data_IF_134596395562
#
_entry.id   IF_134596395562
#
_cell.length_a   1.000
_cell.length_b   1.000
_cell.length_c   1.000
_cell.angle_alpha   90.00
_cell.angle_beta   90.00
_cell.angle_gamma   90.00
#
_symmetry.space_group_name_H-M   'P 1'
#
loop_
_entity.id
_entity.type
_entity.pdbx_description
1 polymer ?
#
# COMPACT_ATOMS: atom_id res chain seq x y z
N UNK A 1 -3.76 12.78 -9.84
CA UNK A 1 -3.84 11.81 -8.77
C UNK A 1 -4.34 10.36 -9.29
N UNK A 2 -3.88 9.04 -9.45
CA UNK A 2 -4.71 8.04 -9.22
C UNK A 2 -3.47 7.25 -8.52
N UNK A 3 -4.29 5.92 -7.49
CA UNK A 3 -3.49 5.08 -6.82
C UNK A 3 -3.95 3.65 -7.52
N UNK A 4 -3.39 3.15 -8.04
CA UNK A 4 -3.75 1.67 -8.81
C UNK A 4 -3.22 0.15 -8.48
N UNK A 5 -3.76 -0.65 -8.33
CA UNK A 5 -3.51 -1.68 -7.76
C UNK A 5 -3.42 -2.86 -8.53
N UNK A 6 -2.63 -3.78 -8.61
CA UNK A 6 -2.28 -4.56 -9.64
C UNK A 6 -2.29 -5.67 -8.96
N UNK A 7 -3.20 -7.05 -9.78
CA UNK A 7 -3.83 -8.15 -8.38
C UNK A 7 -3.70 -9.02 -10.02
N UNK A 8 -3.36 -10.38 -9.13
CA UNK A 8 -3.39 -11.63 -10.04
C UNK A 8 -3.76 -12.66 -8.69
N UNK A 9 -4.32 -13.92 -9.16
CA UNK A 9 -4.45 -14.86 -8.31
C UNK A 9 -3.69 -15.45 -8.00
N UNK A 10 -2.40 -15.60 -8.73
CA UNK A 10 -0.88 -16.60 -8.39
C UNK A 10 0.18 -15.41 -8.49
N UNK A 11 1.52 -16.41 -7.93
CA UNK A 11 3.00 -16.01 -8.79
C UNK A 11 2.75 -16.51 -10.13
N UNK A 12 3.42 -15.48 -11.22
CA UNK A 12 3.76 -15.45 -12.52
C UNK A 12 2.71 -15.45 -13.84
N UNK A 13 1.41 -14.51 -13.18
CA UNK A 13 0.58 -14.32 -13.91
C UNK A 13 0.66 -13.34 -14.90
N UNK A 14 2.22 -12.58 -14.53
CA UNK A 14 2.54 -11.02 -15.64
C UNK A 14 1.90 -9.88 -14.71
N UNK A 15 1.55 -10.14 -13.16
CA UNK A 15 1.77 -8.90 -12.72
C UNK A 15 2.84 -7.46 -12.75
N UNK A 16 3.70 -8.06 -12.22
CA UNK A 16 5.05 -7.15 -12.08
C UNK A 16 5.30 -6.88 -13.53
N UNK A 17 5.02 -7.61 -14.77
CA UNK A 17 5.59 -6.87 -16.08
C UNK A 17 4.96 -6.19 -16.36
N UNK A 18 3.05 -6.43 -15.84
CA UNK A 18 2.15 -5.37 -16.84
C UNK A 18 2.48 -4.07 -16.26
N UNK A 19 2.65 -4.51 -14.26
CA UNK A 19 2.69 -2.77 -13.86
C UNK A 19 4.32 -2.27 -14.21
N UNK A 20 5.18 -2.54 -14.29
CA UNK A 20 6.02 -2.10 -15.05
C UNK A 20 6.02 -1.44 -16.27
N UNK A 21 5.60 -1.77 -17.44
CA UNK A 21 5.15 -1.52 -18.74
C UNK A 21 4.21 -0.69 -18.91
N UNK A 22 3.71 -0.38 -17.79
CA UNK A 22 2.41 0.22 -17.72
C UNK A 22 2.55 1.45 -16.85
N UNK A 23 3.68 1.45 -15.74
CA UNK A 23 4.16 2.79 -15.74
C UNK A 23 5.00 3.41 -16.65
N UNK A 24 5.60 3.00 -17.59
CA UNK A 24 6.25 3.27 -18.84
C UNK A 24 5.73 3.98 -19.80
N UNK A 25 4.72 3.44 -20.29
CA UNK A 25 3.17 3.88 -20.91
C UNK A 25 2.62 5.20 -20.12
N UNK A 26 2.20 5.08 -18.79
CA UNK A 26 1.72 6.55 -18.57
C UNK A 26 2.94 7.41 -18.51
N UNK A 27 4.23 6.84 -18.22
CA UNK A 27 4.82 8.53 -18.33
C UNK A 27 5.43 8.62 -19.68
N UNK A 28 5.18 8.33 -20.91
CA UNK A 28 4.97 8.26 -21.82
C UNK A 28 3.74 9.22 -22.59
N UNK A 29 2.70 8.92 -21.80
CA UNK A 29 1.25 9.46 -22.24
C UNK A 29 1.22 10.80 -21.77
N UNK A 30 2.14 11.11 -20.23
CA UNK A 30 2.08 12.40 -20.18
C UNK A 30 2.88 13.44 -20.23
N UNK A 31 3.49 13.14 -21.79
CA UNK A 31 4.95 13.70 -21.79
C UNK A 31 5.53 14.39 -21.04
N UNK A 32 5.74 13.95 -19.52
CA UNK A 32 6.10 14.75 -18.64
C UNK A 32 7.52 14.84 -18.78
N UNK A 33 8.20 16.28 -19.03
CA UNK A 33 9.10 16.65 -19.07
C UNK A 33 10.14 16.29 -17.84
N UNK A 34 10.77 15.22 -17.56
CA UNK A 34 11.68 14.54 -16.45
C UNK A 34 11.33 15.34 -15.16
N UNK A 35 9.74 15.16 -14.56
CA UNK A 35 9.60 15.44 -13.07
C UNK A 35 9.88 14.25 -12.60
N UNK A 36 10.65 13.99 -11.15
CA UNK A 36 10.98 13.00 -10.92
C UNK A 36 10.36 12.30 -9.66
N UNK A 37 8.59 13.03 -9.71
CA UNK A 37 7.83 13.02 -9.09
C UNK A 37 6.65 12.16 -9.66
N UNK A 38 6.55 12.10 -11.39
CA UNK A 38 5.15 11.87 -11.87
C UNK A 38 4.28 10.47 -11.66
N UNK A 39 5.48 9.65 -11.28
CA UNK A 39 4.74 7.89 -11.00
C UNK A 39 5.79 7.50 -10.63
N UNK A 40 5.22 6.59 -9.69
CA UNK A 40 6.32 5.60 -8.51
C UNK A 40 5.60 4.35 -9.03
N UNK A 41 6.40 3.40 -8.95
CA UNK A 41 6.14 1.69 -8.77
C UNK A 41 6.63 1.52 -7.52
N UNK A 42 5.54 0.75 -6.73
CA UNK A 42 5.56 0.06 -5.39
C UNK A 42 5.62 -1.53 -5.65
N UNK A 43 7.05 -1.86 -5.09
CA UNK A 43 6.99 -3.32 -5.09
C UNK A 43 6.29 -3.82 -3.28
N UNK A 44 5.04 -3.76 -3.36
CA UNK A 44 4.68 -4.79 -2.04
C UNK A 44 4.08 -6.16 -1.85
N UNK A 45 5.37 -6.72 -3.24
CA UNK A 45 5.72 -7.69 -2.43
C UNK A 45 6.87 -7.71 -1.28
N UNK A 46 6.84 -7.55 -0.14
CA UNK A 46 7.44 -7.41 1.01
C UNK A 46 8.37 -8.41 1.19
N UNK A 47 8.05 -9.62 0.82
CA UNK A 47 9.08 -11.05 1.03
C UNK A 47 9.16 -11.24 -0.13
N UNK A 48 8.96 -11.15 -1.26
CA UNK A 48 9.88 -11.63 -2.49
C UNK A 48 9.97 -10.70 -3.52
N UNK A 49 9.88 -9.62 -3.54
CA UNK A 49 10.19 -8.12 -4.05
C UNK A 49 10.91 -8.86 -5.62
N UNK A 50 10.10 -8.43 -6.65
CA UNK A 50 10.45 -8.91 -8.31
C UNK A 50 10.84 -7.58 -9.28
N UNK A 51 10.47 -6.66 -8.73
CA UNK A 51 10.58 -5.44 -9.83
C UNK A 51 12.32 -5.08 -10.07
N UNK A 52 13.11 -4.89 -8.94
CA UNK A 52 14.11 -4.75 -8.68
C UNK A 52 14.85 -5.67 -9.85
N UNK A 53 14.76 -6.67 -9.65
CA UNK A 53 15.19 -7.88 -10.21
C UNK A 53 14.54 -8.22 -11.66
N UNK A 54 13.61 -7.50 -12.43
CA UNK A 54 12.88 -7.66 -13.77
C UNK A 54 13.62 -6.81 -14.51
N UNK A 55 13.78 -5.51 -13.35
CA UNK A 55 14.72 -4.18 -14.67
C UNK A 55 16.04 -3.92 -14.42
N UNK A 56 16.37 -5.22 -13.56
CA UNK A 56 18.28 -5.02 -12.55
C UNK A 56 18.56 -3.54 -12.65
N UNK A 57 17.98 -3.43 -11.57
CA UNK A 57 18.32 -2.35 -10.40
C UNK A 57 18.42 -2.10 -9.04
N UNK A 58 19.00 -1.63 -8.65
CA UNK A 58 19.77 -1.49 -7.24
C UNK A 58 19.54 -0.48 -6.07
N UNK A 59 18.55 -0.02 -5.91
CA UNK A 59 17.93 0.70 -4.70
C UNK A 59 18.68 0.70 -3.93
N UNK A 60 19.19 2.08 -3.21
CA UNK A 60 19.51 2.50 -2.32
C UNK A 60 19.70 2.32 -0.63
N UNK A 61 17.77 1.94 -0.89
CA UNK A 61 16.68 1.53 0.79
C UNK A 61 15.82 1.01 -0.11
N UNK A 62 15.67 0.17 0.82
CA UNK A 62 14.49 -0.56 -0.01
C UNK A 62 13.77 -0.68 1.27
N UNK A 63 12.22 -1.75 1.58
CA UNK A 63 11.51 -1.71 2.37
C UNK A 63 11.98 -2.47 3.49
N UNK A 64 12.67 -3.26 3.22
CA UNK A 64 13.79 -3.95 4.39
C UNK A 64 14.67 -2.88 5.20
N UNK A 65 15.09 -2.09 4.72
CA UNK A 65 15.66 -0.37 5.68
C UNK A 65 14.90 0.34 5.86
N UNK A 66 13.58 0.32 5.33
CA UNK A 66 12.47 1.20 6.12
C UNK A 66 11.77 0.28 7.01
N UNK A 67 11.96 -1.02 7.47
CA UNK A 67 10.90 -1.58 8.55
C UNK A 67 12.51 -1.42 9.38
N UNK A 68 13.68 -1.67 9.00
CA UNK A 68 14.94 -1.32 10.03
C UNK A 68 14.61 -0.20 10.80
N UNK A 69 14.17 0.89 9.55
CA UNK A 69 14.03 2.48 10.15
C UNK A 69 13.37 2.21 11.32
N UNK A 70 11.75 1.85 10.77
CA UNK A 70 10.26 2.00 11.51
C UNK A 70 11.10 0.99 13.11
N UNK A 71 11.43 0.29 13.00
CA UNK A 71 11.22 -0.51 14.34
C UNK A 71 12.44 0.08 15.43
N UNK A 72 13.81 0.60 14.52
CA UNK A 72 14.74 0.59 15.42
C UNK A 72 15.04 2.20 16.01
N UNK A 73 14.00 3.11 15.35
CA UNK A 73 14.05 4.45 15.27
C UNK A 73 12.85 4.91 15.70
N UNK A 74 12.06 4.67 14.65
CA UNK A 74 11.04 5.74 14.47
C UNK A 74 9.53 5.47 16.51
N UNK A 75 9.60 3.87 16.23
CA UNK A 75 9.03 3.05 17.05
C UNK A 75 9.73 3.54 18.64
N UNK A 76 10.85 3.32 18.41
CA UNK A 76 11.32 3.68 19.66
C UNK A 76 11.26 4.83 19.91
N UNK A 77 10.87 5.89 19.33
CA UNK A 77 10.97 7.45 20.10
C UNK A 77 9.47 7.62 20.44
N UNK A 78 8.84 7.24 19.46
CA UNK A 78 7.02 7.36 20.05
C UNK A 78 6.93 6.38 21.22
N UNK A 79 7.50 5.15 21.19
CA UNK A 79 7.41 5.05 22.63
C UNK A 79 7.80 5.61 23.92
N UNK A 80 8.78 6.01 23.34
CA UNK A 80 9.81 7.56 24.44
C UNK A 80 8.65 8.35 24.98
N UNK A 81 8.08 9.11 24.00
CA UNK A 81 7.21 9.98 23.57
C UNK A 81 6.22 10.19 24.62
N UNK A 82 5.26 8.62 23.97
CA UNK A 82 4.45 8.51 25.21
C UNK A 82 4.59 7.87 26.94
N UNK A 83 5.42 7.48 26.72
CA UNK A 83 6.27 7.02 28.27
C UNK A 83 6.24 8.48 28.70
N UNK A 84 7.71 9.06 28.73
CA UNK A 84 7.13 10.76 29.19
C UNK A 84 6.08 11.46 29.67
N UNK A 85 5.25 11.20 28.91
CA UNK A 85 3.58 11.84 28.66
C UNK A 85 3.30 11.21 29.98
N UNK A 86 3.54 9.60 30.02
CA UNK A 86 2.98 9.32 31.49
C UNK A 86 3.95 9.52 32.21
N UNK A 87 4.75 9.37 32.45
CA UNK A 87 6.08 9.79 33.55
C UNK A 87 5.87 11.22 34.09
N UNK A 88 5.70 11.87 33.62
CA UNK A 88 5.53 13.70 33.72
C UNK A 88 4.25 13.85 34.95
N UNK A 89 3.12 13.60 34.48
CA UNK A 89 1.93 13.14 35.60
C UNK A 89 2.25 12.49 36.61
N UNK A 90 2.88 11.42 36.61
CA UNK A 90 3.46 10.73 37.54
C UNK A 90 3.75 11.04 38.83
N UNK A 91 4.95 11.96 38.20
CA UNK A 91 5.90 12.21 39.24
C UNK A 91 5.30 13.86 39.58
N UNK A 92 4.53 14.75 39.29
CA UNK A 92 4.11 15.52 39.69
C UNK A 92 2.64 15.12 40.72
N UNK A 93 2.23 14.01 40.33
CA UNK A 93 1.23 13.38 41.71
C UNK A 93 2.30 12.77 42.49
N UNK A 94 3.23 12.28 42.63
CA UNK A 94 3.71 11.30 43.44
C UNK A 94 4.51 13.04 44.43
N UNK A 95 5.03 13.81 44.33
CA UNK A 95 5.46 15.64 44.20
C UNK A 95 4.48 16.10 45.16
N UNK A 96 2.94 15.80 44.89
CA UNK A 96 1.62 16.49 45.88
C UNK A 96 1.39 17.89 44.66
N UNK A 97 1.89 17.80 43.55
CA UNK A 97 1.78 18.80 42.74
C UNK A 97 0.24 19.00 42.12
N UNK A 98 -0.03 17.77 41.74
CA UNK A 98 -1.59 17.36 41.09
C UNK A 98 -2.80 16.30 42.23
N UNK A 99 -3.64 16.76 42.24
CA UNK A 99 -5.02 15.84 42.79
C UNK A 99 -4.95 14.30 42.54
N UNK A 100 -5.35 13.30 42.73
CA UNK A 100 -5.89 12.43 42.53
C UNK A 100 -6.74 12.11 41.50
N UNK A 101 -7.81 13.29 41.35
CA UNK A 101 -8.98 13.11 40.17
C UNK A 101 -8.35 14.20 38.58
N UNK A 102 -7.00 14.44 38.83
CA UNK A 102 -6.44 15.11 37.59
C UNK A 102 -6.72 14.58 36.62
N UNK A 103 -7.68 14.94 35.51
CA UNK A 103 -7.98 14.05 33.87
C UNK A 103 -6.82 13.63 33.21
N UNK A 104 -5.52 14.49 33.54
CA UNK A 104 -4.54 13.99 32.65
C UNK A 104 -3.39 12.85 33.32
N UNK A 105 -3.50 12.88 34.78
CA UNK A 105 -3.31 11.77 35.51
C UNK A 105 -3.62 10.55 35.26
N UNK A 106 -5.50 10.30 35.30
CA UNK A 106 -6.15 9.70 34.82
C UNK A 106 -5.76 9.11 33.25
N UNK A 107 -5.97 9.73 32.28
CA UNK A 107 -5.11 9.45 31.32
C UNK A 107 -3.92 9.25 31.41
N UNK A 108 -3.17 8.95 31.75
CA UNK A 108 -1.86 8.49 32.10
C UNK A 108 -1.80 7.31 32.42
N UNK A 109 -2.67 6.90 33.28
CA UNK A 109 -2.89 5.27 34.10
C UNK A 109 -3.64 4.56 33.07
N UNK A 110 -4.28 5.52 32.24
CA UNK A 110 -4.99 4.65 31.29
C UNK A 110 -4.56 4.55 29.87
N UNK A 111 -3.24 4.95 29.73
CA UNK A 111 -2.62 5.13 28.60
C UNK A 111 -1.50 4.04 28.93
N UNK A 112 -1.07 3.76 30.23
CA UNK A 112 0.09 2.82 30.73
C UNK A 112 0.07 1.79 31.06
N UNK A 113 -1.45 1.74 31.55
CA UNK A 113 -1.87 0.01 31.11
C UNK A 113 -1.80 -0.62 30.28
N UNK A 114 -2.15 0.04 28.78
CA UNK A 114 -2.57 -0.18 27.42
C UNK A 114 -1.04 -0.51 26.90
N UNK A 115 -0.01 0.37 27.27
CA UNK A 115 0.88 0.50 26.34
C UNK A 115 1.92 -0.55 25.96
N UNK A 116 2.02 -0.95 24.79
CA UNK A 116 2.59 -2.50 24.02
C UNK A 116 4.65 -1.75 24.47
N UNK A 117 4.64 -2.66 25.30
CA UNK A 117 6.13 -2.53 25.46
C UNK A 117 7.34 -4.14 24.93
N UNK A 118 6.43 -4.63 24.29
CA UNK A 118 7.14 -5.77 23.86
C UNK A 118 8.31 -5.64 22.64
N UNK A 119 8.08 -4.65 22.07
CA UNK A 119 8.60 -4.11 20.93
C UNK A 119 9.43 -3.38 21.30
N UNK A 120 9.40 -2.42 22.37
CA UNK A 120 10.69 -1.27 23.19
C UNK A 120 12.04 -1.84 23.32
N UNK A 121 13.14 -1.61 23.07
CA UNK A 121 14.67 -1.88 23.42
C UNK A 121 15.20 -1.52 24.71
N UNK A 122 14.55 -1.66 25.86
CA UNK A 122 15.06 -1.35 27.20
C UNK A 122 16.63 -1.16 26.99
N UNK A 123 17.77 -1.80 26.81
CA UNK A 123 18.76 -2.32 26.39
C UNK A 123 19.55 -1.11 25.61
N UNK A 124 18.78 -0.16 25.01
CA UNK A 124 19.80 0.75 24.24
C UNK A 124 19.85 2.33 25.26
N UNK A 125 18.91 1.89 26.50
CA UNK A 125 18.58 3.56 27.43
C UNK A 125 19.33 3.38 28.21
N UNK A 126 20.28 3.66 28.91
CA UNK A 126 20.55 3.89 30.32
C UNK A 126 19.40 4.21 31.19
N UNK A 127 18.53 4.39 30.98
CA UNK A 127 17.09 4.27 31.99
C UNK A 127 16.58 3.07 31.83
N UNK A 128 16.72 2.17 30.88
CA UNK A 128 16.27 1.26 30.36
C UNK A 128 15.70 0.03 31.03
N UNK A 129 16.76 -0.34 32.05
CA UNK A 129 16.34 -1.16 33.33
C UNK A 129 15.32 -0.18 34.29
N UNK A 130 15.22 0.20 34.81
CA UNK A 130 14.78 1.19 35.57
C UNK A 130 13.01 1.04 35.06
N UNK A 131 13.05 1.79 33.75
CA UNK A 131 11.64 1.55 33.00
C UNK A 131 11.10 0.22 32.55
N UNK A 132 11.99 -0.82 32.89
CA UNK A 132 11.46 -2.16 32.25
C UNK A 132 11.13 -2.87 33.87
N UNK A 133 11.62 -2.23 34.76
CA UNK A 133 10.68 -2.61 36.36
C UNK A 133 9.90 -2.15 36.88
N UNK A 134 9.85 -1.09 35.96
CA UNK A 134 8.40 0.07 36.29
C UNK A 134 7.31 -0.85 35.33
N UNK A 135 7.25 -1.38 34.12
CA UNK A 135 6.43 -2.39 33.50
C UNK A 135 6.20 -3.71 34.05
N UNK A 136 7.30 -4.36 34.99
CA UNK A 136 7.16 -5.43 35.43
C UNK A 136 6.04 -5.22 36.64
N UNK A 137 5.73 -3.93 37.09
CA UNK A 137 5.28 -3.50 38.20
C UNK A 137 3.77 -3.27 37.74
N UNK A 138 3.48 -2.98 36.54
CA UNK A 138 1.87 -2.81 36.02
C UNK A 138 0.69 -3.23 36.13
N UNK A 139 0.89 -4.66 36.53
CA UNK A 139 -0.33 -5.03 37.63
C UNK A 139 0.02 -4.15 38.85
N UNK A 140 0.70 -3.61 39.48
CA UNK A 140 0.42 -3.02 40.67
C UNK A 140 -0.04 -1.93 40.84
N UNK A 141 -0.11 -1.28 39.64
CA UNK A 141 -0.22 0.30 39.36
C UNK A 141 -2.01 0.35 38.80
N UNK A 142 -2.78 -0.02 39.20
CA UNK A 142 -4.06 0.19 39.25
C UNK A 142 -4.99 1.41 38.84
N UNK A 143 -4.47 2.70 39.97
CA UNK A 143 -5.44 3.43 40.62
C UNK A 143 -4.10 4.63 41.17
N UNK A 144 -4.16 5.94 40.99
CA UNK A 144 -3.64 7.12 41.41
C UNK A 144 -2.67 6.61 42.61
N UNK A 145 -3.19 6.18 43.58
CA UNK A 145 -2.93 6.04 45.10
C UNK A 145 -1.59 4.88 45.02
N UNK A 146 -1.68 4.04 44.06
CA UNK A 146 -0.87 2.71 43.82
C UNK A 146 0.72 3.27 43.31
N UNK A 147 0.80 4.53 43.04
CA UNK A 147 1.88 5.31 42.63
C UNK A 147 2.58 5.99 44.06
N UNK A 148 1.91 5.81 45.11
CA UNK A 148 2.71 5.92 46.50
C UNK A 148 2.71 4.76 47.55
N UNK A 149 2.95 3.70 46.74
CA UNK A 149 3.22 2.48 46.83
C UNK A 149 5.01 3.01 47.37
N UNK A 150 5.32 1.68 47.87
CA UNK A 150 7.09 2.18 48.78
C UNK A 150 7.61 1.62 47.59
N UNK A 151 7.53 0.65 47.20
CA UNK A 151 8.54 0.04 46.51
C UNK A 151 8.41 0.76 45.31
N UNK A 152 7.46 1.03 44.53
CA UNK A 152 6.82 2.37 43.31
C UNK A 152 7.70 3.60 43.43
N UNK A 153 7.67 4.01 44.73
CA UNK A 153 8.53 5.16 45.01
C UNK A 153 9.91 5.02 45.07
N UNK A 154 10.37 3.81 45.77
CA UNK A 154 11.97 3.73 45.60
C UNK A 154 12.19 3.63 44.09
N UNK A 155 11.62 2.91 43.19
CA UNK A 155 12.05 3.06 41.41
C UNK A 155 11.70 3.93 40.92
N UNK A 156 10.80 4.98 40.99
CA UNK A 156 10.89 6.42 40.63
C UNK A 156 11.88 7.63 41.17
N UNK A 157 12.16 7.35 42.30
CA UNK A 157 13.45 7.65 42.85
C UNK A 157 15.18 8.01 41.68
N UNK A 158 14.94 6.51 41.06
CA UNK A 158 15.90 6.13 39.96
C UNK A 158 15.65 7.03 38.41
N UNK A 159 14.57 7.15 38.56
CA UNK A 159 13.98 7.54 37.00
C UNK A 159 14.10 8.88 37.32
N UNK A 160 14.76 9.41 36.52
CA UNK A 160 15.41 11.09 36.35
C UNK A 160 14.82 11.56 34.77
N UNK A 161 13.66 12.04 35.20
CA UNK A 161 12.58 12.69 34.30
C UNK A 161 13.88 13.69 32.95
N UNK A 162 14.59 14.52 33.75
CA UNK A 162 15.17 15.64 33.07
C UNK A 162 16.00 14.61 32.18
N UNK A 163 16.93 13.64 32.44
CA UNK A 163 17.89 12.83 31.73
C UNK A 163 16.92 11.93 30.45
N UNK A 164 15.92 11.91 30.88
CA UNK A 164 15.15 11.19 29.95
C UNK A 164 14.30 12.29 28.89
N UNK A 165 13.75 13.45 29.18
CA UNK A 165 13.79 14.31 28.21
C UNK A 165 14.73 14.82 27.51
N UNK A 166 16.17 14.86 27.74
CA UNK A 166 17.65 14.88 27.21
C UNK A 166 17.72 14.07 25.90
N UNK A 167 17.94 12.90 26.39
CA UNK A 167 17.36 11.49 25.29
C UNK A 167 16.50 11.69 24.23
N UNK A 168 15.21 11.97 24.57
CA UNK A 168 14.04 12.10 23.83
C UNK A 168 14.41 13.21 22.50
N UNK A 169 14.88 14.81 23.35
CA UNK A 169 15.24 15.70 22.34
C UNK A 169 16.85 15.45 21.73
N UNK A 170 17.65 14.88 22.11
CA UNK A 170 18.59 13.88 20.90
C UNK A 170 18.45 12.92 19.75
N UNK A 171 16.92 12.28 20.65
CA UNK A 171 16.86 11.15 19.33
C UNK A 171 15.61 11.87 18.20
N UNK A 172 14.88 13.17 18.62
CA UNK A 172 14.31 13.93 18.07
C UNK A 172 14.06 14.38 16.36
N UNK A 173 15.44 14.55 16.23
CA UNK A 173 15.80 15.38 15.04
C UNK A 173 15.70 14.24 13.57
N UNK A 174 15.79 12.95 13.36
CA UNK A 174 15.68 12.17 12.52
C UNK A 174 15.16 10.79 13.00
N UNK A 175 13.56 11.22 13.20
CA UNK A 175 13.09 10.12 13.44
C UNK A 175 12.33 9.10 12.33
N UNK A 176 11.78 10.26 11.60
CA UNK A 176 10.99 9.43 10.72
C UNK A 176 11.88 9.53 8.95
N UNK A 177 11.57 8.41 8.74
CA UNK A 177 12.19 7.94 7.08
C UNK A 177 12.19 9.21 6.20
N UNK A 178 13.22 9.59 5.54
CA UNK A 178 12.86 10.49 4.81
C UNK A 178 12.73 9.79 3.72
N UNK A 179 11.79 9.92 2.50
CA UNK A 179 10.99 9.83 1.65
C UNK A 179 12.22 9.85 0.34
N UNK A 180 12.86 10.39 0.39
CA UNK A 180 13.62 11.01 -0.84
C UNK A 180 14.87 9.21 -0.74
N UNK A 181 15.34 9.17 0.45
CA UNK A 181 16.45 7.99 0.72
C UNK A 181 15.68 6.80 -0.01
N UNK A 182 14.53 6.42 0.08
CA UNK A 182 13.64 5.30 -0.70
C UNK A 182 13.23 5.04 -1.59
N UNK A 183 13.48 6.72 -2.36
CA UNK A 183 12.78 6.80 -3.87
C UNK A 183 14.40 5.84 -4.67
N UNK A 184 14.01 5.39 -5.73
CA UNK A 184 14.85 5.62 -6.70
C UNK A 184 14.59 5.40 -8.00
N UNK A 185 14.61 6.45 -8.51
CA UNK A 185 14.57 6.84 -10.02
C UNK A 185 15.40 6.52 -11.57
N UNK A 186 14.44 5.93 -12.34
CA UNK A 186 15.06 4.82 -13.03
C UNK A 186 14.92 5.97 -14.07
N UNK A 187 16.12 6.71 -14.71
CA UNK A 187 16.04 7.42 -16.08
C UNK A 187 15.74 7.06 -17.51
N UNK A 188 15.89 5.80 -17.67
CA UNK A 188 15.40 5.20 -18.97
C UNK A 188 14.39 4.87 -19.41
N UNK A 189 13.79 4.67 -18.29
CA UNK A 189 11.97 4.90 -17.91
C UNK A 189 11.47 5.86 -17.72
N UNK A 190 11.84 6.87 -16.89
CA UNK A 190 11.17 8.23 -16.55
C UNK A 190 10.51 8.37 -15.23
N UNK A 191 10.39 6.77 -14.45
CA UNK A 191 9.71 6.58 -13.48
C UNK A 191 10.50 6.37 -12.09
N UNK A 192 9.60 6.36 -10.91
CA UNK A 192 10.32 6.29 -9.50
C UNK A 192 10.31 4.51 -9.17
N UNK A 193 11.13 3.69 -8.56
CA UNK A 193 10.60 2.42 -7.82
C UNK A 193 10.58 2.62 -6.56
N UNK A 194 9.76 2.39 -5.39
CA UNK A 194 10.00 2.26 -4.36
C UNK A 194 9.48 0.63 -3.50
N UNK A 195 10.75 0.43 -2.42
CA UNK A 195 10.89 -1.08 -2.37
C UNK A 195 12.41 -2.21 -3.25
N UNK A 196 12.12 -3.15 -3.62
CA UNK A 196 13.32 -3.91 -3.77
C UNK A 196 13.74 -5.03 -2.84
N UNK A 197 15.31 -5.26 -3.23
CA UNK A 197 15.77 -6.39 -2.87
C UNK A 197 15.88 -6.73 -1.08
N UNK A 198 15.48 -8.00 -0.29
CA UNK A 198 15.71 -8.51 0.92
C UNK A 198 16.68 -9.14 0.92
N UNK A 199 17.56 -8.60 1.87
CA UNK A 199 18.78 -9.48 2.03
C UNK A 199 18.43 -10.65 2.86
N UNK A 200 19.20 -12.15 2.05
CA UNK A 200 19.13 -13.74 2.68
C UNK A 200 19.35 -13.46 3.89
N UNK A 201 20.25 -13.08 4.76
CA UNK A 201 20.79 -12.99 6.34
C UNK A 201 19.76 -11.76 7.27
N UNK A 202 18.84 -11.07 6.25
CA UNK A 202 17.36 -10.55 7.53
C UNK A 202 16.53 -10.61 7.04
N UNK A 203 16.39 -11.84 6.18
CA UNK A 203 14.96 -12.58 5.84
C UNK A 203 13.90 -12.69 7.19
N UNK A 204 14.69 -13.52 8.53
CA UNK A 204 13.55 -13.91 9.52
C UNK A 204 13.33 -12.81 9.99
N UNK A 205 14.16 -11.71 10.55
CA UNK A 205 13.51 -10.28 11.27
C UNK A 205 12.58 -9.43 10.49
N UNK A 206 12.93 -9.44 9.33
CA UNK A 206 12.03 -8.73 8.58
C UNK A 206 11.22 -9.44 8.46
N UNK A 207 11.02 -10.71 8.07
CA UNK A 207 9.46 -11.45 8.02
C UNK A 207 8.45 -11.37 9.17
N UNK A 208 9.40 -11.11 10.43
CA UNK A 208 8.72 -10.81 11.91
C UNK A 208 8.20 -9.49 11.73
N UNK A 209 8.87 -8.64 11.60
CA UNK A 209 8.75 -7.34 11.40
C UNK A 209 7.55 -6.78 10.57
N UNK A 210 7.46 -7.03 9.30
CA UNK A 210 5.87 -6.89 8.33
C UNK A 210 5.36 -7.64 9.06
N UNK A 211 4.54 -8.52 10.03
CA UNK A 211 3.75 -9.19 10.73
C UNK A 211 3.32 -8.50 12.24
N UNK A 212 4.15 -7.24 12.77
CA UNK A 212 3.48 -6.72 13.56
C UNK A 212 2.70 -5.44 13.76
N UNK A 213 1.56 -5.48 13.92
CA UNK A 213 0.63 -4.60 13.32
C UNK A 213 1.23 -2.65 13.46
N UNK A 214 1.90 -2.87 14.98
CA UNK A 214 3.00 -1.12 15.16
C UNK A 214 3.75 -0.89 13.87
N UNK A 215 4.26 -1.52 13.57
CA UNK A 215 5.40 -1.17 12.39
C UNK A 215 4.53 -1.25 11.45
N UNK A 216 3.79 -2.07 10.61
CA UNK A 216 2.38 -2.26 9.81
C UNK A 216 1.87 -0.74 9.31
N UNK A 217 1.26 0.06 10.85
CA UNK A 217 0.92 0.74 10.70
C UNK A 217 1.43 2.51 10.91
N UNK A 218 3.09 1.93 11.00
CA UNK A 218 3.70 3.13 10.66
C UNK A 218 4.05 3.28 9.26
N UNK A 219 4.26 1.87 8.12
CA UNK A 219 4.86 1.70 7.11
C UNK A 219 3.58 2.43 5.92
N UNK A 220 2.27 1.91 6.74
CA UNK A 220 1.32 2.45 5.93
C UNK A 220 0.97 4.31 6.19
N UNK A 221 1.77 4.89 6.69
CA UNK A 221 1.83 6.34 7.32
C UNK A 221 2.69 6.61 6.25
N UNK A 222 3.66 6.09 5.72
CA UNK A 222 4.90 6.64 4.82
C UNK A 222 4.48 6.16 3.65
N UNK A 223 3.87 4.84 3.30
CA UNK A 223 2.78 5.11 2.26
C UNK A 223 2.11 6.07 1.34
N UNK A 224 1.62 6.30 2.65
CA UNK A 224 0.52 7.49 2.54
C UNK A 224 0.96 8.51 1.94
N UNK A 225 2.55 8.89 2.54
CA UNK A 225 3.05 10.29 2.86
C UNK A 225 3.97 10.16 0.77
N UNK A 226 4.17 9.44 0.63
CA UNK A 226 4.82 8.90 -0.90
C UNK A 226 3.64 9.30 -2.01
N UNK A 227 2.57 8.19 -1.60
CA UNK A 227 1.24 8.60 -2.25
C UNK A 227 0.78 9.88 -2.65
N UNK A 228 0.95 10.52 -1.71
CA UNK A 228 0.34 12.45 -1.96
C UNK A 228 1.93 12.92 -2.67
N UNK A 229 3.31 12.42 -2.94
CA UNK A 229 4.00 13.75 -3.15
C UNK A 229 4.03 12.68 -5.33
N UNK A 230 3.45 12.03 -4.81
CA UNK A 230 3.66 11.77 -7.04
C UNK A 230 2.05 11.58 -7.49
N UNK A 231 2.13 12.00 -8.80
CA UNK A 231 1.36 12.34 -9.33
C UNK A 231 0.57 10.88 -9.80
N UNK A 232 1.06 9.59 -10.12
CA UNK A 232 0.48 8.51 -10.30
C UNK A 232 0.91 7.54 -9.43
N UNK A 233 0.50 6.28 -8.48
CA UNK A 233 1.67 5.54 -7.78
C UNK A 233 0.32 4.12 -8.30
N UNK A 234 1.62 3.16 -8.99
CA UNK A 234 1.52 1.69 -9.39
C UNK A 234 1.95 0.98 -7.97
N UNK A 235 0.80 0.17 -7.49
CA UNK A 235 0.67 -1.25 -6.20
C UNK A 235 1.04 -2.08 -6.84
N UNK A 236 2.24 -2.83 -7.00
CA UNK A 236 2.43 -4.27 -7.47
C UNK A 236 2.48 -5.15 -6.20
N UNK A 237 1.30 -6.42 -6.22
CA UNK A 237 0.93 -6.77 -5.20
C UNK A 237 1.42 -8.13 -5.00
N UNK A 238 1.82 -8.84 -4.23
CA UNK A 238 2.07 -10.36 -4.03
C UNK A 238 1.21 -11.16 -4.38
N UNK A 239 1.21 -12.72 -4.87
CA UNK A 239 0.30 -13.21 -5.29
C UNK A 239 -1.10 -13.22 -4.00
N UNK A 240 -2.13 -13.47 -4.31
CA UNK A 240 -3.18 -13.46 -3.73
C UNK A 240 -3.42 -12.55 -3.07
N UNK A 241 -2.55 -11.46 -3.33
CA UNK A 241 -2.94 -10.08 -2.28
C UNK A 241 -3.45 -9.16 -2.15
N UNK A 242 -4.97 -9.73 -2.06
CA UNK A 242 -6.47 -8.88 -1.57
C UNK A 242 -5.93 -8.41 -0.02
N UNK A 243 -5.25 -9.45 1.06
CA UNK A 243 -5.61 -9.32 2.31
C UNK A 243 -4.22 -8.16 2.69
N UNK A 244 -3.78 -8.29 1.65
CA UNK A 244 -2.82 -7.30 2.06
C UNK A 244 -3.13 -5.25 1.49
N UNK A 245 -4.07 -5.38 0.65
CA UNK A 245 -4.87 -4.22 0.62
C UNK A 245 -5.58 -3.90 1.16
N UNK A 246 -6.11 -4.30 1.86
CA UNK A 246 -7.72 -3.95 3.12
C UNK A 246 -7.12 -2.70 3.76
N UNK A 247 -5.61 -2.21 4.22
CA UNK A 247 -5.81 -1.18 4.88
C UNK A 247 -5.22 0.10 4.05
N UNK A 248 -5.00 -0.79 2.34
CA UNK A 248 -5.04 0.93 1.76
C UNK A 248 -6.07 0.96 0.83
N UNK A 249 -7.03 0.35 0.82
CA UNK A 249 -8.49 0.18 0.31
C UNK A 249 -9.04 1.80 -0.20
N UNK A 250 -9.21 2.31 0.79
CA UNK A 250 -9.49 3.71 0.37
C UNK A 250 -8.34 4.91 -0.05
N UNK A 251 -7.86 4.66 -0.24
CA UNK A 251 -6.83 5.28 -1.35
C UNK A 251 -6.55 4.56 -2.14
N UNK A 252 -6.78 3.70 -2.83
CA UNK A 252 -6.45 2.80 -4.29
C UNK A 252 -7.99 3.37 -5.07
N UNK A 253 -8.09 3.99 -6.15
CA UNK A 253 -8.99 4.76 -7.38
C UNK A 253 -9.40 3.52 -8.42
N UNK A 254 -7.94 3.03 -8.22
CA UNK A 254 -8.38 1.76 -9.43
C UNK A 254 -7.75 0.49 -9.12
N UNK A 255 -8.45 -0.39 -9.41
CA UNK A 255 -7.99 -2.29 -9.35
C UNK A 255 -7.80 -2.86 -10.46
N UNK A 256 -6.70 -3.06 -10.79
CA UNK A 256 -6.48 -3.73 -12.27
C UNK A 256 -6.04 -5.48 -11.60
N UNK A 257 -7.32 -6.24 -12.38
CA UNK A 257 -6.73 -7.81 -12.62
C UNK A 257 -6.54 -7.99 -13.56
N UNK A 258 -5.39 -8.98 -13.45
CA UNK A 258 -4.38 -9.25 -14.48
C UNK A 258 -4.92 -11.08 -14.51
N UNK A 259 -6.01 -11.14 -15.66
CA UNK A 259 -6.25 -12.39 -16.02
C UNK A 259 -5.48 -13.16 -16.74
N UNK A 260 -5.23 -14.49 -16.06
CA UNK A 260 -4.08 -15.42 -16.90
C UNK A 260 -5.12 -16.50 -17.97
N UNK A 261 -5.65 -16.27 -19.05
CA UNK A 261 -6.19 -16.81 -19.82
C UNK A 261 -5.94 -17.72 -20.58
N UNK A 262 -4.27 -18.54 -20.26
CA UNK A 262 -3.55 -19.35 -20.63
C UNK A 262 -4.59 -20.85 -20.78
N UNK A 263 -5.15 -20.98 -19.80
CA UNK A 263 -5.91 -22.14 -19.57
C UNK A 263 -6.80 -22.26 -18.89
N UNK A 264 -7.89 -22.60 -18.79
CA UNK A 264 -9.50 -22.95 -17.89
C UNK A 264 -9.07 -22.83 -16.59
N UNK A 265 -8.56 -23.27 -15.96
CA UNK A 265 -7.76 -23.57 -14.26
C UNK A 265 -6.92 -22.22 -14.23
N UNK A 266 -6.39 -21.23 -14.85
CA UNK A 266 -5.95 -20.20 -14.96
C UNK A 266 -7.25 -18.78 -14.71
N UNK A 267 -7.65 -19.38 -15.53
CA UNK A 267 -9.09 -18.06 -15.87
C UNK A 267 -9.89 -18.65 -14.62
N UNK A 268 -10.31 -19.76 -13.99
CA UNK A 268 -11.00 -20.00 -13.01
C UNK A 268 -10.61 -19.21 -11.64
N UNK A 269 -9.06 -19.48 -11.33
CA UNK A 269 -8.32 -18.44 -10.28
C UNK A 269 -8.12 -17.39 -10.56
N UNK A 270 -8.51 -16.96 -12.01
CA UNK A 270 -8.60 -15.33 -11.99
C UNK A 270 -10.25 -14.91 -11.85
N UNK A 271 -10.67 -15.55 -11.84
CA UNK A 271 -12.28 -15.09 -10.91
C UNK A 271 -12.29 -15.53 -9.93
N UNK A 272 -11.77 -16.34 -9.48
CA UNK A 272 -11.95 -16.47 -7.77
C UNK A 272 -11.01 -15.49 -7.07
N UNK A 273 -9.98 -14.77 -7.91
CA UNK A 273 -9.28 -13.50 -7.12
C UNK A 273 -10.22 -12.12 -7.42
N UNK A 274 -10.42 -12.37 -8.33
CA UNK A 274 -11.78 -10.95 -8.64
C UNK A 274 -13.20 -11.34 -7.66
N UNK A 275 -13.66 -12.63 -7.45
CA UNK A 275 -14.79 -12.83 -6.51
C UNK A 275 -14.01 -12.36 -4.66
N UNK A 276 -13.01 -12.74 -4.32
CA UNK A 276 -12.23 -12.78 -3.21
C UNK A 276 -11.97 -11.62 -2.88
N UNK A 277 -11.86 -10.57 -3.57
CA UNK A 277 -11.49 -9.23 -3.76
C UNK A 277 -13.07 -8.22 -3.30
N UNK A 278 -14.04 -8.70 -4.04
CA UNK A 278 -15.25 -8.49 -4.14
C UNK A 278 -16.09 -8.54 -2.70
N UNK A 279 -15.94 -9.74 -2.32
CA UNK A 279 -16.32 -10.46 -0.86
C UNK A 279 -15.61 -9.30 0.17
N UNK A 280 -14.23 -9.14 0.14
CA UNK A 280 -13.49 -8.52 0.75
C UNK A 280 -14.07 -6.74 1.09
N UNK A 281 -14.02 -6.84 -0.39
CA UNK A 281 -15.03 -5.37 -0.45
C UNK A 281 -15.98 -4.80 0.26
N UNK A 282 -17.10 -5.92 -0.16
CA UNK A 282 -18.06 -5.26 0.27
C UNK A 282 -17.95 -5.45 1.59
N UNK A 283 -17.68 -6.38 2.83
CA UNK A 283 -17.25 -6.61 3.96
C UNK A 283 -16.26 -5.79 4.88
N UNK A 284 -15.42 -5.00 4.22
CA UNK A 284 -14.47 -3.47 4.49
C UNK A 284 -15.92 -2.84 4.18
N UNK A 285 -16.65 -2.43 3.32
CA UNK A 285 -17.39 -1.14 3.30
C UNK A 285 -18.55 -1.52 3.62
N UNK A 286 -19.07 -2.99 4.29
CA UNK A 286 -20.63 -2.65 5.33
C UNK A 286 -19.87 -2.39 6.42
N UNK A 287 -18.84 -2.93 7.13
CA UNK A 287 -18.36 -2.29 8.51
C UNK A 287 -17.48 -1.65 8.40
N UNK A 288 -17.30 -0.42 7.45
CA UNK A 288 -17.27 1.11 7.32
C UNK A 288 -18.31 1.88 7.65
N UNK A 289 -19.49 1.50 7.05
CA UNK A 289 -20.65 2.12 7.04
C UNK A 289 -21.24 2.02 8.48
N UNK A 290 -20.98 0.97 9.33
CA UNK A 290 -21.82 0.52 10.34
C UNK A 290 -20.85 0.96 11.49
N UNK A 291 -19.95 1.53 11.54
CA UNK A 291 -18.39 1.92 12.56
C UNK A 291 -18.32 0.93 13.06
N UNK A 292 -17.85 -0.23 12.44
CA UNK A 292 -17.61 -1.52 12.95
C UNK A 292 -16.17 -2.24 12.45
N UNK A 293 -15.66 -1.34 11.61
CA UNK A 293 -14.22 -1.40 11.20
C UNK A 293 -13.18 -1.91 12.83
N UNK A 294 -12.55 -2.44 12.85
CA UNK A 294 -11.29 -2.12 13.84
C UNK A 294 -10.49 -3.14 13.11
N UNK A 295 -8.81 -2.69 14.69
CA UNK A 295 -7.55 -3.04 14.25
C UNK A 295 -6.82 -1.50 13.31
N UNK A 296 -6.50 -2.18 12.32
CA UNK A 296 -5.40 -1.38 11.32
C UNK A 296 -6.43 -0.57 10.45
N UNK A 297 -7.48 -1.34 10.06
CA UNK A 297 -8.10 -0.83 9.11
C UNK A 297 -9.06 0.37 9.57
N UNK A 298 -9.59 0.27 10.99
CA UNK A 298 -9.90 1.88 11.88
C UNK A 298 -9.01 2.98 11.78
N UNK A 299 -7.82 2.36 12.14
CA UNK A 299 -6.88 3.42 12.73
C UNK A 299 -6.45 4.16 11.29
N UNK A 300 -6.56 3.35 10.19
CA UNK A 300 -5.78 4.12 8.63
C UNK A 300 -7.51 4.61 7.94
N UNK A 301 -8.62 4.07 8.17
CA UNK A 301 -9.74 5.16 7.96
C UNK A 301 -9.50 6.11 9.12
N UNK A 302 -9.35 6.35 10.11
CA UNK A 302 -9.99 7.53 10.96
C UNK A 302 -8.99 8.41 10.52
N UNK A 303 -7.37 7.81 10.46
CA UNK A 303 -6.66 9.10 9.83
C UNK A 303 -6.95 9.68 8.53
N UNK A 304 -7.24 8.51 7.37
CA UNK A 304 -8.08 9.16 5.88
C UNK A 304 -9.01 10.52 6.48
N UNK A 305 -9.95 10.43 7.04
CA UNK A 305 -11.31 10.94 7.80
C UNK A 305 -10.81 12.48 8.15
N UNK A 306 -9.58 12.28 8.96
CA UNK A 306 -9.03 13.49 9.88
C UNK A 306 -8.34 14.41 8.37
N UNK A 307 -7.87 13.74 7.45
CA UNK A 307 -7.18 14.30 6.58
C UNK A 307 -7.70 14.87 5.33
N UNK A 308 -8.84 13.89 4.94
CA UNK A 308 -9.46 14.23 3.75
C UNK A 308 -11.23 14.42 3.82
N UNK A 309 -11.42 13.93 5.12
CA UNK A 309 -12.90 13.97 5.30
C UNK A 309 -13.64 13.09 5.10
N UNK A 310 -14.54 12.58 5.85
CA UNK A 310 -15.50 11.47 5.70
C UNK A 310 -15.98 10.86 4.31
N UNK A 311 -16.42 12.27 3.97
CA UNK A 311 -17.66 12.41 2.54
C UNK A 311 -16.39 12.15 1.64
N UNK A 312 -15.62 12.37 1.41
CA UNK A 312 -14.21 12.07 0.20
C UNK A 312 -14.02 10.02 0.41
N UNK A 313 -13.78 9.91 1.73
CA UNK A 313 -13.79 8.34 2.32
C UNK A 313 -14.72 7.48 1.27
N UNK A 314 -15.82 7.58 1.62
CA UNK A 314 -16.66 7.48 1.51
C UNK A 314 -17.05 7.37 -0.42
N UNK A 315 -16.89 8.06 -0.57
CA UNK A 315 -17.26 8.60 -1.93
C UNK A 315 -16.00 7.97 -3.24
N UNK A 316 -14.61 7.48 -2.50
CA UNK A 316 -13.73 6.68 -2.92
C UNK A 316 -14.08 5.44 -3.04
N UNK A 317 -14.67 5.07 -1.83
CA UNK A 317 -15.05 3.63 -1.39
C UNK A 317 -16.24 2.90 -2.77
N UNK A 318 -17.50 4.10 -2.78
CA UNK A 318 -18.47 4.36 -3.93
C UNK A 318 -18.06 4.17 -5.49
N UNK A 319 -17.15 4.78 -5.50
CA UNK A 319 -16.97 5.17 -7.34
C UNK A 319 -15.32 3.99 -7.26
N UNK A 320 -15.18 3.05 -6.52
CA UNK A 320 -13.97 2.44 -7.03
C UNK A 320 -14.04 1.37 -8.42
N UNK A 321 -13.62 1.42 -8.96
CA UNK A 321 -13.07 0.69 -10.27
C UNK A 321 -12.53 -0.20 -10.61
N UNK A 322 -12.71 -1.49 -10.93
CA UNK A 322 -12.48 -2.59 -11.04
C UNK A 322 -12.19 -2.74 -12.73
N UNK A 323 -11.04 -2.78 -12.95
CA UNK A 323 -10.32 -3.09 -14.48
C UNK A 323 -10.01 -4.45 -14.86
N UNK A 324 -10.43 -5.23 -16.03
CA UNK A 324 -9.73 -6.48 -16.48
C UNK A 324 -8.97 -6.53 -17.41
N UNK A 325 -7.56 -6.88 -17.13
CA UNK A 325 -6.14 -7.13 -18.24
C UNK A 325 -6.71 -8.65 -18.69
N UNK A 326 -6.42 -8.90 -19.56
CA UNK A 326 -6.61 -9.91 -20.25
C UNK A 326 -5.02 -10.55 -20.60
N UNK A 327 -4.51 -11.37 -20.06
CA UNK A 327 -3.05 -11.75 -20.13
C UNK A 327 -2.99 -13.13 -20.48
N UNK A 328 -1.67 -13.48 -21.87
CA UNK A 328 -1.41 -14.49 -22.39
C UNK A 328 -2.12 -15.19 -22.88
N UNK A 329 -3.33 -14.32 -23.50
CA UNK A 329 -4.39 -15.12 -24.92
C UNK A 329 -3.55 -15.56 -25.93
N UNK A 330 -3.70 -16.64 -26.52
CA UNK A 330 -3.25 -17.14 -27.57
C UNK A 330 -4.17 -16.70 -28.90
N UNK A 331 -5.93 -16.95 -28.67
CA UNK A 331 -6.64 -16.66 -29.49
C UNK A 331 -7.87 -16.24 -28.48
N UNK A 332 -8.68 -15.25 -29.59
CA UNK A 332 -9.80 -14.61 -29.15
C UNK A 332 -10.96 -15.52 -28.38
N UNK A 333 -11.05 -16.80 -28.96
CA UNK A 333 -12.08 -17.16 -28.24
C UNK A 333 -11.77 -17.49 -26.54
N UNK A 334 -10.46 -18.16 -25.93
CA UNK A 334 -10.23 -17.64 -24.81
C UNK A 334 -10.67 -16.62 -23.81
N UNK A 335 -10.68 -15.69 -24.59
CA UNK A 335 -11.33 -14.29 -24.37
C UNK A 335 -12.77 -14.74 -24.20
N UNK A 336 -13.60 -14.74 -24.86
CA UNK A 336 -15.09 -15.22 -25.28
C UNK A 336 -15.20 -16.30 -23.90
N UNK A 337 -14.54 -17.46 -23.91
CA UNK A 337 -15.30 -18.31 -22.58
C UNK A 337 -14.85 -18.05 -21.57
N UNK A 338 -13.46 -17.05 -21.30
CA UNK A 338 -13.40 -16.67 -19.73
C UNK A 338 -14.42 -15.29 -19.43
N UNK A 339 -14.92 -14.75 -20.56
CA UNK A 339 -15.95 -13.86 -20.43
C UNK A 339 -17.69 -14.34 -19.96
N UNK A 340 -17.61 -15.38 -20.26
CA UNK A 340 -18.90 -16.52 -20.68
C UNK A 340 -18.99 -17.49 -19.03
N UNK A 341 -17.71 -17.37 -18.95
CA UNK A 341 -17.54 -18.57 -17.69
C UNK A 341 -17.81 -16.75 -16.04
N UNK A 342 -17.06 -15.97 -16.39
CA UNK A 342 -16.90 -14.95 -15.45
C UNK A 342 -18.42 -14.45 -15.00
N UNK A 343 -19.43 -14.35 -16.57
CA UNK A 343 -20.88 -14.04 -16.36
C UNK A 343 -21.71 -14.97 -15.82
N UNK A 344 -22.04 -16.10 -16.07
CA UNK A 344 -22.37 -17.29 -15.24
C UNK A 344 -21.90 -17.71 -14.07
N UNK A 345 -20.34 -17.34 -13.64
CA UNK A 345 -20.08 -17.34 -11.58
C UNK A 345 -21.00 -16.45 -11.41
N UNK A 346 -20.75 -15.21 -11.98
CA UNK A 346 -21.64 -13.85 -10.86
C UNK A 346 -23.29 -13.85 -10.65
N UNK A 347 -23.76 -14.70 -11.90
CA UNK A 347 -24.89 -15.31 -12.18
C UNK A 347 -25.15 -15.90 -10.66
N UNK A 348 -24.54 -17.11 -10.84
CA UNK A 348 -24.39 -17.88 -9.68
C UNK A 348 -24.33 -17.28 -8.20
N UNK A 349 -23.71 -16.37 -8.08
CA UNK A 349 -23.41 -15.44 -7.04
C UNK A 349 -24.88 -14.67 -6.33
N UNK A 350 -25.55 -14.26 -7.63
CA UNK A 350 -26.67 -13.14 -7.39
C UNK A 350 -26.00 -11.76 -7.39
N UNK A 351 -24.40 -11.84 -8.11
CA UNK A 351 -23.66 -10.09 -8.22
C UNK A 351 -23.68 -9.62 -9.39
N UNK A 352 -23.88 -10.77 -10.86
CA UNK A 352 -24.04 -10.03 -12.00
C UNK A 352 -24.55 -8.46 -12.01
N UNK A 353 -25.49 -8.07 -11.57
CA UNK A 353 -26.46 -7.07 -11.98
C UNK A 353 -25.91 -6.11 -11.23
N UNK A 354 -25.34 -6.53 -9.90
CA UNK A 354 -25.12 -5.06 -9.25
C UNK A 354 -23.09 -4.76 -9.67
N UNK A 355 -22.29 -5.82 -10.24
CA UNK A 355 -21.20 -5.69 -10.99
C UNK A 355 -20.70 -5.64 -12.08
N UNK A 356 -22.00 -5.90 -13.45
CA UNK A 356 -21.74 -5.83 -14.68
C UNK A 356 -21.30 -4.63 -15.08
N UNK A 357 -21.34 -3.41 -14.37
CA UNK A 357 -21.14 -1.80 -14.64
C UNK A 357 -19.82 -1.43 -14.13
N UNK A 358 -19.80 -2.25 -13.05
CA UNK A 358 -18.32 -1.48 -12.31
C UNK A 358 -16.91 -2.53 -12.52
N UNK A 359 -17.36 -3.76 -13.43
CA UNK A 359 -16.19 -4.64 -14.15
C UNK A 359 -15.91 -4.03 -15.53
N UNK A 360 -14.65 -2.96 -15.69
CA UNK A 360 -14.82 -2.73 -16.85
C UNK A 360 -13.70 -3.46 -17.31
N UNK A 361 -13.65 -3.81 -18.97
CA UNK A 361 -12.35 -4.52 -19.50
C UNK A 361 -11.22 -3.23 -20.05
N UNK A 362 -10.25 -3.55 -19.92
CA UNK A 362 -9.58 -2.53 -20.15
C UNK A 362 -7.74 -2.97 -20.69
N UNK A 363 -7.95 -3.70 -20.95
CA UNK A 363 -6.88 -4.61 -21.65
C UNK A 363 -6.60 -5.99 -22.47
N UNK A 364 -5.89 -6.27 -23.17
CA UNK A 364 -5.56 -7.12 -23.87
C UNK A 364 -3.86 -7.34 -24.18
N UNK A 365 -3.46 -8.30 -23.51
CA UNK A 365 -1.80 -8.86 -23.54
C UNK A 365 -1.80 -9.80 -24.22
N UNK A 366 -1.33 -10.41 -25.19
CA UNK A 366 -0.90 -11.67 -26.00
C UNK A 366 0.43 -12.45 -24.86
N UNK A 367 0.51 -13.69 -25.18
CA UNK A 367 1.17 -14.68 -25.40
C UNK A 367 2.44 -13.90 -26.44
N UNK A 368 4.01 -13.46 -25.77
CA UNK A 368 4.53 -12.63 -26.50
C UNK A 368 6.08 -13.54 -26.31
N UNK A 369 6.71 -13.66 -27.09
CA UNK A 369 8.58 -14.05 -27.23
C UNK A 369 9.06 -12.73 -26.48
N UNK A 370 8.74 -11.68 -26.93
CA UNK A 370 9.25 -11.09 -26.22
C UNK A 370 8.99 -10.24 -25.05
N UNK A 371 8.33 -10.60 -24.29
CA UNK A 371 7.69 -10.43 -22.82
C UNK A 371 8.51 -11.16 -22.10
N UNK A 372 8.83 -12.55 -22.59
CA UNK A 372 10.20 -13.06 -22.27
C UNK A 372 11.49 -13.00 -22.34
N UNK A 373 11.73 -12.41 -23.32
CA UNK A 373 13.40 -12.31 -23.53
C UNK A 373 13.84 -10.60 -22.84
N UNK A 374 12.58 -9.61 -23.09
CA UNK A 374 12.88 -8.25 -21.75
C UNK A 374 13.21 -8.53 -20.34
N UNK A 375 11.99 -9.83 -19.87
CA UNK A 375 12.06 -10.12 -18.73
C UNK A 375 13.34 -10.55 -18.24
N UNK A 376 13.76 -11.62 -18.84
CA UNK A 376 15.30 -11.95 -18.56
C UNK A 376 16.57 -11.17 -18.65
N UNK A 377 16.21 -9.72 -19.55
CA UNK A 377 17.46 -9.11 -20.28
C UNK A 377 17.45 -8.10 -19.41
N UNK A 378 16.45 -7.73 -18.44
CA UNK A 378 16.46 -6.82 -17.56
C UNK A 378 15.94 -5.46 -18.24
N UNK A 379 14.86 -5.38 -18.93
CA UNK A 379 14.28 -4.45 -19.73
C UNK A 379 12.99 -4.86 -19.66
N UNK A 380 11.86 -3.57 -20.29
CA UNK A 380 10.36 -3.61 -20.45
C UNK A 380 10.52 -3.61 -22.13
N UNK A 381 9.25 -4.10 -22.48
CA UNK A 381 9.40 -4.22 -23.62
C UNK A 381 8.52 -3.59 -24.01
N UNK A 382 8.25 -2.40 -23.35
CA UNK A 382 6.94 -1.48 -23.93
C UNK A 382 7.86 -0.05 -25.14
N UNK A 383 9.30 0.12 -24.87
CA UNK A 383 10.10 0.43 -26.05
C UNK A 383 10.66 -0.58 -27.01
N UNK A 384 10.22 -1.84 -27.01
CA UNK A 384 10.51 -2.65 -27.89
C UNK A 384 10.08 -3.05 -28.97
N UNK A 385 8.84 -3.43 -28.68
CA UNK A 385 7.66 -3.77 -29.46
C UNK A 385 6.57 -3.50 -29.52
N UNK A 386 6.30 -2.80 -30.70
CA UNK A 386 5.07 -1.76 -30.97
C UNK A 386 4.08 -2.12 -30.59
N UNK A 387 3.28 -3.40 -30.98
CA UNK A 387 2.20 -4.10 -30.79
C UNK A 387 2.14 -3.90 -29.86
N UNK A 388 2.89 -4.26 -28.52
CA UNK A 388 2.63 -4.60 -27.10
C UNK A 388 2.54 -3.17 -26.57
N UNK A 389 3.13 -2.26 -26.90
CA UNK A 389 3.27 -1.03 -26.33
C UNK A 389 2.14 -0.39 -26.94
N UNK A 390 1.03 -0.53 -27.79
CA UNK A 390 -0.35 -0.06 -28.20
C UNK A 390 -0.95 -0.66 -26.92
N UNK A 391 -0.85 -2.28 -27.09
CA UNK A 391 -1.67 -2.61 -25.87
C UNK A 391 -1.62 -2.12 -24.48
N UNK A 392 -0.42 -1.79 -24.08
CA UNK A 392 -0.55 -1.39 -22.70
C UNK A 392 -0.77 0.74 -22.73
N UNK A 393 -0.94 0.83 -23.82
CA UNK A 393 -1.06 2.41 -23.96
C UNK A 393 -2.62 2.18 -24.18
N UNK A 394 -3.33 1.15 -24.10
CA UNK A 394 -4.93 1.10 -24.02
C UNK A 394 -5.36 1.12 -22.44
N UNK A 395 -4.43 0.44 -21.84
CA UNK A 395 -4.41 0.20 -20.35
C UNK A 395 -3.93 1.58 -19.81
N UNK A 396 -3.32 2.33 -19.77
CA UNK A 396 -2.35 3.42 -19.43
C UNK A 396 -3.47 4.68 -19.30
N UNK A 397 -4.08 4.45 -21.12
CA UNK A 397 -5.04 5.57 -20.92
C UNK A 397 -6.43 5.23 -20.29
N UNK A 398 -6.52 3.95 -19.91
CA UNK A 398 -7.74 3.60 -18.85
C UNK A 398 -7.47 3.85 -17.21
N UNK A 399 -6.37 4.56 -17.16
CA UNK A 399 -6.01 5.41 -15.86
C UNK A 399 -5.93 6.64 -15.79
N UNK A 400 -5.07 7.27 -16.92
CA UNK A 400 -5.21 8.54 -16.87
C UNK A 400 -6.04 9.36 -16.91
N UNK A 401 -7.12 8.74 -18.41
CA UNK A 401 -7.88 10.19 -18.83
C UNK A 401 -9.50 9.32 -18.16
N UNK A 402 -9.93 10.54 -17.82
CA UNK A 402 -10.96 9.97 -16.45
C UNK A 402 -12.62 9.71 -17.33
N UNK A 403 -12.34 10.52 -18.89
CA UNK A 403 -13.28 10.11 -19.80
C UNK A 403 -13.13 8.53 -20.90
N UNK A 404 -12.01 8.24 -20.18
CA UNK A 404 -11.83 6.70 -21.09
C UNK A 404 -13.09 5.64 -20.95
N UNK A 405 -13.46 5.84 -22.34
CA UNK A 405 -14.78 4.52 -22.21
C UNK A 405 -14.51 3.35 -22.64
N UNK A 406 -14.43 2.81 -21.32
CA UNK A 406 -13.89 1.02 -21.75
C UNK A 406 -15.03 0.20 -21.10
N UNK A 407 -15.56 -0.55 -22.40
CA UNK A 407 -16.62 -1.79 -22.76
C UNK A 407 -16.36 -1.87 -21.20
N UNK A 408 -18.15 -2.40 -20.19
CA UNK A 408 -18.49 -2.79 -19.17
C UNK A 408 -18.51 -4.89 -19.23
N UNK A 409 -18.65 -5.27 -18.36
CA UNK A 409 -18.82 -6.90 -18.39
C UNK A 409 -20.50 -7.00 -19.23
N UNK A 410 -21.49 -6.07 -18.72
CA UNK A 410 -22.43 -5.77 -19.65
C UNK A 410 -22.60 -6.02 -21.10
N UNK A 411 -21.61 -5.88 -21.75
CA UNK A 411 -21.50 -5.14 -23.18
C UNK A 411 -21.14 -6.84 -23.57
N UNK A 412 -21.75 -7.29 -24.96
CA UNK A 412 -21.60 -8.54 -25.42
C UNK A 412 -20.11 -8.79 -25.36
N UNK A 413 -19.62 -10.14 -25.99
CA UNK A 413 -18.36 -10.62 -25.93
C UNK A 413 -17.47 -9.84 -26.90
N UNK A 414 -18.92 -9.83 -28.61
CA UNK A 414 -17.91 -9.57 -29.62
C UNK A 414 -17.93 -7.96 -29.14
N UNK A 415 -18.60 -7.01 -28.73
CA UNK A 415 -18.36 -5.31 -28.59
C UNK A 415 -17.32 -5.25 -28.02
N UNK A 416 -17.06 -6.32 -26.69
CA UNK A 416 -15.82 -6.07 -25.98
C UNK A 416 -14.42 -6.14 -26.63
N UNK A 417 -14.64 -7.43 -27.28
CA UNK A 417 -13.06 -7.39 -27.95
C UNK A 417 -13.11 -6.34 -29.17
N UNK A 418 -14.26 -6.00 -29.81
CA UNK A 418 -14.37 -4.90 -31.04
C UNK A 418 -13.44 -4.24 -30.10
N UNK A 419 -13.93 -3.39 -29.09
CA UNK A 419 -13.32 -1.93 -28.36
C UNK A 419 -12.27 -2.34 -27.90
N UNK A 420 -11.55 -3.40 -27.21
CA UNK A 420 -10.03 -3.58 -26.60
C UNK A 420 -9.33 -3.70 -27.62
N UNK A 421 -9.42 -4.35 -29.25
CA UNK A 421 -8.71 -4.40 -30.57
C UNK A 421 -9.03 -2.90 -31.17
N UNK A 422 -9.42 -2.23 -31.20
CA UNK A 422 -9.42 -0.63 -31.38
C UNK A 422 -8.83 0.21 -30.93
N UNK A 423 -8.47 0.32 -29.51
CA UNK A 423 -7.76 1.07 -28.67
C UNK A 423 -6.48 0.80 -29.14
N UNK A 424 -6.53 -0.40 -29.48
CA UNK A 424 -5.04 -1.00 -29.38
C UNK A 424 -4.60 -0.50 -30.96
N UNK A 425 -4.94 0.86 -31.76
CA UNK A 425 -4.73 1.35 -33.07
C UNK A 425 -3.59 2.37 -32.55
N UNK A 426 -3.20 3.20 -33.16
CA UNK A 426 -1.70 4.01 -33.31
C UNK A 426 -2.81 5.31 -33.34
N UNK A 427 -2.82 6.10 -31.89
CA UNK A 427 -3.49 6.94 -31.26
C UNK A 427 -2.89 7.79 -30.88
N UNK A 428 -1.59 7.19 -29.41
CA UNK A 428 -1.29 8.13 -28.55
C UNK A 428 -0.05 9.43 -29.19
N UNK A 429 0.55 9.32 -30.14
CA UNK A 429 1.45 10.28 -30.59
C UNK A 429 0.46 11.41 -31.77
N UNK A 430 -0.71 11.02 -32.14
CA UNK A 430 -1.23 12.36 -32.90
C UNK A 430 -2.30 13.18 -32.00
N UNK A 431 -2.69 12.85 -31.02
CA UNK A 431 -4.11 13.59 -30.47
C UNK A 431 -3.64 14.23 -29.33
N UNK A 432 -2.24 13.96 -28.87
CA UNK A 432 -2.10 14.95 -27.86
C UNK A 432 -0.99 16.57 -28.24
N UNK A 433 -0.80 16.74 -29.44
CA UNK A 433 0.19 17.30 -30.28
C UNK A 433 -0.90 18.68 -30.77
N UNK A 434 -2.37 18.05 -30.60
CA UNK A 434 -3.28 18.69 -31.27
C UNK A 434 -3.74 19.99 -30.19
N UNK A 435 -3.35 19.44 -28.85
CA UNK A 435 -3.79 20.12 -28.06
C UNK A 435 -3.25 21.79 -27.51
N UNK A 436 -1.82 21.51 -27.81
CA UNK A 436 -0.55 22.39 -27.49
C UNK A 436 -0.87 23.58 -28.95
N UNK A 437 -1.19 23.21 -29.51
CA UNK A 437 -1.32 24.59 -30.81
C UNK A 437 -2.74 25.12 -30.80
N UNK A 438 -3.55 25.43 -30.03
CA UNK A 438 -4.77 26.18 -30.07
C UNK A 438 -4.95 27.57 -29.10
N UNK A 439 -3.05 27.65 -28.59
CA UNK A 439 -3.06 29.16 -27.65
C UNK A 439 -1.51 30.50 -28.35
N UNK A 440 -2.27 30.39 -29.54
CA UNK A 440 -0.96 31.37 -30.27
C UNK A 440 -1.59 32.93 -30.03
#
# INVERSE_FOLDING_TARGET
>A
MAVVSVIGHKGGVGKTTLSINVAAAITQALDLTKTDRSICLFDLDLRLPTITGILNCHPQKTFFDLFETLANRTYQVDFLQTLYQILVPFQAYKAGNIPKENPRLLKSIAMYKNLNEKLFNYSEFEFGDPIHELFLMRGDIERPSDLKKKEVTQLFKRIDINKFKNILREYEGNTRPNIDEYISYIEEYGFAILGGEVPVLGKKHHRQRINEPEFLALFLEFIEEVCEEFGHVILDTPAGGINHLSSLMNSIDQVLFVFDVSNTIATKGSIDALHTFIDYYEDFYSNYKNGRLTGLDKSYVDRLISTRGEKAVRQALESKKMGIVFNRYQNTNEIHLCLDQLREYLETLDKYEEYKDRIHLVGLLPNHKVIKITNNRGTIFYDKDKMLSNRVDAVARSIIDPNAVCPTLAYSNAEILSKLEKKSGPSLSRTFSRIASSLS
#
